data_IF_639653909671
#
_entry.id   IF_639653909671
#
_cell.length_a   1.000
_cell.length_b   1.000
_cell.length_c   1.000
_cell.angle_alpha   90.00
_cell.angle_beta   90.00
_cell.angle_gamma   90.00
#
_symmetry.space_group_name_H-M   'P 1'
#
loop_
_entity.id
_entity.type
_entity.pdbx_description
1 polymer ?
#
# COMPACT_ATOMS: atom_id res chain seq x y z
N UNK A 1 5.35 9.92 -24.57
CA UNK A 1 5.39 9.30 -23.16
C UNK A 1 7.18 8.38 -23.14
N UNK A 2 7.32 8.39 -21.93
CA UNK A 2 9.22 7.93 -21.84
C UNK A 2 9.19 6.08 -21.65
N UNK A 3 7.31 5.90 -22.11
CA UNK A 3 8.15 4.44 -21.99
C UNK A 3 8.09 3.65 -20.38
N UNK A 4 8.31 4.20 -19.38
CA UNK A 4 8.15 3.99 -17.98
C UNK A 4 6.73 3.84 -17.39
N UNK A 5 6.74 2.67 -16.57
CA UNK A 5 5.15 2.59 -15.82
C UNK A 5 5.84 3.05 -14.26
N UNK A 6 4.77 4.22 -13.79
CA UNK A 6 5.25 4.82 -12.47
C UNK A 6 4.27 3.90 -11.10
N UNK A 7 5.31 3.80 -10.42
CA UNK A 7 5.12 3.14 -8.80
C UNK A 7 4.20 4.19 -8.09
N UNK A 8 3.34 4.67 -8.04
CA UNK A 8 3.12 5.99 -6.93
C UNK A 8 3.32 5.37 -5.73
N UNK A 9 4.32 5.77 -4.42
CA UNK A 9 4.69 5.39 -3.60
C UNK A 9 3.84 6.24 -1.97
N UNK A 10 3.44 5.08 -1.57
CA UNK A 10 2.29 5.69 -0.36
C UNK A 10 1.03 6.29 -0.18
N UNK A 11 0.48 6.45 -1.45
CA UNK A 11 -0.74 6.45 -1.88
C UNK A 11 -1.65 7.06 -0.18
N UNK A 12 -1.40 6.76 0.50
CA UNK A 12 -2.37 7.28 2.22
C UNK A 12 -1.86 8.48 2.79
N UNK A 13 -0.71 9.29 1.80
CA UNK A 13 -0.10 10.35 2.11
C UNK A 13 -1.21 11.28 1.70
N UNK A 14 -1.57 11.39 0.25
CA UNK A 14 -1.82 12.99 -0.61
C UNK A 14 -3.41 12.65 0.09
N UNK A 15 -3.29 13.69 0.49
CA UNK A 15 -4.86 14.32 0.91
C UNK A 15 -5.84 14.47 -0.60
N UNK A 16 -5.05 14.95 -1.57
CA UNK A 16 -5.67 14.74 -3.06
C UNK A 16 -6.23 13.35 -3.41
N UNK A 17 -5.96 12.10 -2.59
CA UNK A 17 -6.67 10.93 -3.13
C UNK A 17 -7.47 10.33 -1.79
N UNK A 18 -7.29 10.77 -0.85
CA UNK A 18 -8.34 10.60 0.26
C UNK A 18 -9.67 10.62 0.15
N UNK A 19 -10.46 9.36 0.74
CA UNK A 19 -11.98 8.99 0.06
C UNK A 19 -12.30 9.17 -1.49
N UNK A 20 -10.96 9.58 -2.40
CA UNK A 20 -11.45 9.44 -3.32
C UNK A 20 -10.94 8.59 -4.43
N UNK A 21 -11.70 7.37 -4.31
CA UNK A 21 -11.55 6.03 -5.52
C UNK A 21 -11.50 6.63 -6.83
N UNK A 22 -12.35 7.51 -7.53
CA UNK A 22 -12.36 7.58 -8.53
C UNK A 22 -11.00 8.39 -9.07
N UNK A 23 -10.15 9.41 -7.98
CA UNK A 23 -9.14 9.71 -8.49
C UNK A 23 -8.02 8.41 -8.76
N UNK A 24 -7.88 7.58 -7.45
CA UNK A 24 -6.88 6.62 -7.70
C UNK A 24 -7.30 5.78 -8.92
N UNK A 25 -8.22 5.52 -9.51
CA UNK A 25 -8.66 4.90 -10.83
C UNK A 25 -8.20 5.52 -12.18
N UNK A 26 -7.91 6.72 -12.36
CA UNK A 26 -8.13 7.50 -13.32
C UNK A 26 -6.36 7.08 -13.42
N UNK A 27 -5.65 7.33 -12.21
CA UNK A 27 -4.34 7.17 -12.00
C UNK A 27 -3.88 5.92 -12.07
N UNK A 28 -4.67 4.64 -11.99
CA UNK A 28 -4.39 3.26 -12.55
C UNK A 28 -4.70 3.10 -13.80
N UNK A 29 -5.54 3.66 -14.51
CA UNK A 29 -6.22 3.34 -15.72
C UNK A 29 -5.34 4.35 -16.80
N UNK A 30 -4.00 5.11 -16.28
CA UNK A 30 -3.16 5.66 -17.13
C UNK A 30 -1.91 4.89 -16.94
N UNK A 31 -2.06 4.07 -16.44
CA UNK A 31 -0.96 3.00 -16.09
C UNK A 31 -0.39 2.82 -15.27
N UNK A 32 -0.65 3.41 -13.76
CA UNK A 32 0.00 3.70 -12.66
C UNK A 32 -0.23 2.44 -11.97
N UNK A 33 1.13 2.25 -10.59
CA UNK A 33 0.65 1.01 -9.68
C UNK A 33 0.38 2.07 -8.57
N UNK A 34 -0.07 1.37 -7.42
CA UNK A 34 0.09 1.95 -6.12
C UNK A 34 0.52 1.18 -5.27
N UNK A 35 1.28 1.99 -3.99
CA UNK A 35 1.94 1.27 -2.82
C UNK A 35 1.25 1.74 -1.63
N UNK A 36 1.09 1.41 -0.82
CA UNK A 36 1.03 1.59 0.78
C UNK A 36 1.96 1.19 1.80
N UNK A 37 1.99 2.20 2.98
CA UNK A 37 3.18 1.58 3.73
C UNK A 37 2.59 0.44 4.68
N UNK A 38 3.80 -0.68 4.98
CA UNK A 38 3.00 -1.80 5.83
C UNK A 38 2.93 -0.95 7.41
N UNK A 39 3.36 -0.01 7.62
CA UNK A 39 2.68 0.51 9.11
C UNK A 39 1.35 0.87 8.65
N UNK A 40 1.15 1.34 8.04
CA UNK A 40 -0.55 2.04 7.87
C UNK A 40 -1.22 1.35 7.65
N UNK A 41 -1.04 -0.36 7.40
CA UNK A 41 -1.98 -1.33 7.42
C UNK A 41 -2.45 -1.76 8.62
N UNK A 42 -1.73 -1.53 9.78
CA UNK A 42 -1.30 -1.85 11.12
C UNK A 42 -2.90 -0.83 11.76
N UNK A 43 -4.02 -1.83 12.96
CA UNK A 43 -4.78 -0.98 13.51
C UNK A 43 -4.30 0.12 14.52
N UNK A 44 -4.78 1.36 14.28
CA UNK A 44 -4.33 2.51 15.23
C UNK A 44 -4.40 1.80 16.72
N UNK A 45 -3.15 2.78 17.25
CA UNK A 45 -2.77 2.41 19.21
C UNK A 45 -3.85 3.03 19.63
N UNK A 46 -4.51 2.67 20.89
CA UNK A 46 -5.17 3.06 21.69
C UNK A 46 -4.93 4.22 22.16
N UNK A 47 -3.68 4.75 22.88
CA UNK A 47 -2.92 5.76 23.05
C UNK A 47 -1.83 6.36 21.54
N UNK A 48 -1.55 7.46 21.87
CA UNK A 48 -0.47 8.43 20.87
C UNK A 48 -0.34 7.76 19.51
N UNK A 49 -1.45 7.56 19.03
CA UNK A 49 -1.23 7.30 17.60
C UNK A 49 -1.29 8.62 16.51
N UNK A 50 0.29 8.65 16.33
CA UNK A 50 0.63 9.66 15.43
C UNK A 50 -0.32 9.33 13.49
N UNK A 51 -0.27 8.34 13.33
CA UNK A 51 -0.58 8.12 11.98
C UNK A 51 -1.93 7.49 11.74
N UNK A 52 -2.97 7.94 12.60
CA UNK A 52 -4.20 7.56 12.66
C UNK A 52 -4.97 7.53 11.04
N UNK A 53 -4.74 9.13 10.87
CA UNK A 53 -5.48 9.28 8.93
C UNK A 53 -4.67 8.34 8.13
N UNK A 54 -3.31 7.92 7.89
CA UNK A 54 -2.78 7.33 7.14
C UNK A 54 -3.40 5.66 7.48
N UNK A 55 -3.60 5.51 8.19
CA UNK A 55 -3.73 4.02 8.50
C UNK A 55 -5.45 4.18 8.57
N UNK A 56 -6.43 5.04 8.45
CA UNK A 56 -7.89 5.47 7.77
C UNK A 56 -7.54 4.94 6.30
N UNK A 57 -6.45 5.64 5.67
CA UNK A 57 -6.36 5.55 4.28
C UNK A 57 -6.38 4.72 3.66
N UNK A 58 -4.98 4.12 4.05
CA UNK A 58 -4.76 2.59 3.79
C UNK A 58 -5.81 1.67 3.77
N UNK A 59 -6.67 1.55 4.77
CA UNK A 59 -7.54 0.80 4.50
C UNK A 59 -9.22 1.16 3.89
N UNK A 60 -9.01 2.50 3.62
CA UNK A 60 -10.18 2.77 2.57
C UNK A 60 -9.39 2.32 1.08
N UNK A 61 -8.50 2.26 1.04
CA UNK A 61 -8.00 1.96 -0.62
C UNK A 61 -7.67 -0.02 -0.59
N UNK A 62 -7.18 -0.27 0.36
CA UNK A 62 -7.37 -1.82 0.56
C UNK A 62 -8.82 -2.43 0.70
N UNK A 63 -9.78 -1.96 1.49
CA UNK A 63 -11.26 -2.33 1.32
C UNK A 63 -11.83 -1.94 -0.70
N UNK A 64 -11.53 -1.18 -1.34
CA UNK A 64 -11.61 -1.07 -2.60
C UNK A 64 -10.48 -1.43 -3.91
N UNK A 65 -9.68 -2.13 -3.39
CA UNK A 65 -9.10 -3.15 -4.05
C UNK A 65 -8.47 -1.92 -5.06
N UNK A 66 -7.98 -1.20 -4.26
CA UNK A 66 -7.06 0.33 -4.63
C UNK A 66 -5.21 -0.20 -4.89
N UNK A 67 -4.89 -0.86 -4.16
CA UNK A 67 -3.29 -1.25 -3.96
C UNK A 67 -2.92 -2.35 -4.47
N UNK A 68 -1.43 -1.64 -4.81
CA UNK A 68 -0.87 -2.91 -6.15
C UNK A 68 0.16 -3.17 -5.36
N UNK A 69 0.79 -2.78 -4.15
CA UNK A 69 1.72 -3.47 -3.42
C UNK A 69 1.45 -2.85 -1.81
N UNK A 70 1.91 -3.98 -1.00
CA UNK A 70 2.53 -2.56 0.60
C UNK A 70 4.26 -3.04 0.30
N UNK A 71 4.80 -2.07 0.79
CA UNK A 71 6.45 -2.18 1.00
C UNK A 71 6.57 -1.38 2.61
N UNK A 72 7.63 -1.14 2.74
CA UNK A 72 8.31 -1.60 4.70
C UNK A 72 8.17 0.25 4.33
N UNK A 73 8.70 1.36 3.46
CA UNK A 73 8.98 2.85 3.54
C UNK A 73 9.70 2.75 4.95
N UNK A 74 10.59 1.68 5.19
CA UNK A 74 11.82 1.61 6.61
C UNK A 74 12.81 2.29 6.23
N UNK A 75 13.50 2.81 7.33
CA UNK A 75 14.53 4.00 6.84
C UNK A 75 15.62 3.55 8.62
N UNK A 76 15.24 2.67 9.53
CA UNK A 76 16.10 2.58 10.63
C UNK A 76 15.17 1.96 11.43
N UNK A 77 15.62 1.29 12.71
CA UNK A 77 14.95 0.04 13.63
C UNK A 77 14.43 1.33 14.71
N UNK A 78 14.01 2.41 15.03
CA UNK A 78 13.62 3.07 15.79
C UNK A 78 12.51 3.37 15.19
N UNK A 79 12.07 4.59 14.41
CA UNK A 79 11.10 5.11 14.35
C UNK A 79 10.12 4.93 13.15
N UNK A 80 11.03 4.35 12.30
CA UNK A 80 10.27 4.16 10.92
C UNK A 80 11.01 2.10 10.33
N UNK A 81 10.64 1.50 11.50
CA UNK A 81 11.14 -0.31 11.43
C UNK A 81 10.11 -0.22 10.40
N UNK A 82 10.75 -1.81 9.33
CA UNK A 82 10.22 -2.57 8.61
C UNK A 82 8.71 -3.27 9.20
N UNK A 83 7.21 -3.10 8.92
CA UNK A 83 6.17 -4.20 9.20
C UNK A 83 5.45 -5.04 8.97
N UNK A 84 6.79 -5.56 7.77
CA UNK A 84 6.40 -6.37 6.60
C UNK A 84 5.67 -7.86 7.04
N UNK A 85 5.98 -8.13 8.01
CA UNK A 85 5.64 -9.44 8.32
C UNK A 85 3.77 -9.45 9.14
N UNK A 86 4.03 -8.27 10.17
CA UNK A 86 2.58 -7.74 10.99
C UNK A 86 1.18 -7.34 9.49
N UNK A 87 1.88 -6.75 8.87
CA UNK A 87 1.09 -5.71 7.65
C UNK A 87 0.51 -7.64 6.89
N UNK A 88 1.42 -8.35 6.37
CA UNK A 88 1.30 -9.22 5.24
C UNK A 88 0.22 -10.60 6.49
N UNK A 89 0.40 -10.32 7.61
CA UNK A 89 -0.49 -11.44 8.57
C UNK A 89 -1.67 -10.88 8.44
N UNK A 90 -2.22 -9.35 8.92
CA UNK A 90 -3.48 -8.39 9.03
C UNK A 90 -4.13 -8.92 7.48
N UNK A 91 -3.49 -8.58 6.54
CA UNK A 91 -4.14 -8.50 5.07
C UNK A 91 -4.57 -10.10 4.61
N UNK A 92 -3.28 -11.05 5.36
CA UNK A 92 -4.12 -12.58 4.87
C UNK A 92 -5.45 -13.20 5.70
N UNK A 93 -5.17 -13.06 6.81
CA UNK A 93 -6.51 -12.74 7.69
C UNK A 93 -7.70 -12.06 7.20
N UNK A 94 -7.79 -10.31 6.56
CA UNK A 94 -9.01 -9.95 6.38
C UNK A 94 -8.97 -10.25 4.81
N UNK A 95 -8.54 -10.17 4.15
CA UNK A 95 -8.67 -10.47 2.63
C UNK A 95 -8.27 -11.62 2.03
N UNK A 96 -7.97 -12.92 3.20
CA UNK A 96 -7.50 -13.99 2.57
C UNK A 96 -6.02 -13.85 2.29
N UNK A 97 -4.95 -15.24 2.09
CA UNK A 97 -3.88 -15.51 2.11
C UNK A 97 -3.33 -15.16 0.57
N UNK A 98 -4.75 -15.17 -0.03
CA UNK A 98 -4.22 -14.81 -1.59
C UNK A 98 -3.58 -13.50 -2.39
N UNK A 99 -4.73 -12.69 -1.29
CA UNK A 99 -4.42 -10.86 -1.53
C UNK A 99 -3.49 -10.79 -0.94
N UNK A 100 -2.57 -11.30 0.30
CA UNK A 100 -1.74 -11.15 1.03
C UNK A 100 -0.52 -11.57 -0.12
N UNK A 101 -0.54 -12.44 -0.77
CA UNK A 101 0.72 -13.23 -1.56
C UNK A 101 0.72 -12.20 -2.39
N UNK A 102 -0.33 -11.56 -3.49
CA UNK A 102 -0.08 -10.99 -4.47
C UNK A 102 0.39 -9.65 -3.86
N UNK A 103 0.04 -8.94 -2.75
CA UNK A 103 0.59 -7.45 -2.45
C UNK A 103 2.23 -7.39 -2.31
N UNK A 104 2.42 -8.38 -1.45
CA UNK A 104 3.68 -8.30 -0.64
C UNK A 104 5.01 -9.47 -1.47
N UNK A 105 4.53 -10.28 -2.44
CA UNK A 105 5.20 -10.79 -3.21
C UNK A 105 5.22 -11.29 -4.91
N UNK A 106 4.13 -11.52 -5.42
CA UNK A 106 3.65 -11.40 -6.45
C UNK A 106 3.72 -10.28 -7.57
N UNK A 107 3.15 -9.27 -7.32
CA UNK A 107 2.79 -7.77 -7.94
C UNK A 107 4.60 -7.68 -7.29
N UNK A 108 5.14 -7.39 -6.58
CA UNK A 108 6.45 -6.51 -6.09
C UNK A 108 7.47 -8.09 -6.89
N UNK A 109 7.62 -8.81 -7.17
CA UNK A 109 8.18 -9.88 -8.01
C UNK A 109 8.17 -9.61 -9.31
N UNK A 110 6.76 -8.85 -9.98
CA UNK A 110 6.43 -8.74 -11.11
C UNK A 110 7.47 -7.20 -11.70
N UNK A 111 7.26 -5.94 -10.39
CA UNK A 111 8.30 -5.04 -11.11
C UNK A 111 9.42 -5.39 -10.54
N UNK A 112 10.14 -6.23 -10.13
CA UNK A 112 11.54 -6.37 -10.21
C UNK A 112 11.77 -7.46 -11.23
N UNK A 113 11.00 -7.63 -12.31
CA UNK A 113 11.53 -8.70 -13.33
C UNK A 113 11.00 -7.81 -14.43
N UNK A 114 10.74 -6.51 -14.20
CA UNK A 114 10.35 -5.95 -15.76
C UNK A 114 8.92 -6.68 -15.91
N UNK A 115 8.02 -6.98 -15.38
CA UNK A 115 6.87 -7.67 -15.89
C UNK A 115 5.35 -6.75 -15.38
N UNK A 116 4.88 -6.69 -16.45
CA UNK A 116 3.14 -5.89 -16.16
C UNK A 116 2.54 -6.66 -15.18
N UNK A 117 2.01 -6.22 -13.98
CA UNK A 117 0.92 -6.30 -12.82
C UNK A 117 -0.40 -6.61 -13.57
#
# INVERSE_FOLDING_TARGET
MLGITPVIAHIERYDALENNEKRVRELIDMGCYTQIDSYHVSKPKFFGEKYKFMKKRARYFLERDLVHVVASDMHNLDSRPPYMQQAYDIIAKKYRAKKAKELFVDNPRKIIMDQLI
#
